data_IF_326383649143
#
_entry.id   IF_326383649143
#
_cell.length_a   1.000
_cell.length_b   1.000
_cell.length_c   1.000
_cell.angle_alpha   90.00
_cell.angle_beta   90.00
_cell.angle_gamma   90.00
#
_symmetry.space_group_name_H-M   'P 1'
#
loop_
_entity.id
_entity.type
_entity.pdbx_description
1 polymer ?
#
# COMPACT_ATOMS: atom_id res chain seq x y z
N UNK A 1 28.25 10.52 -3.01
CA UNK A 1 26.77 9.50 -4.03
C UNK A 1 26.84 9.72 -5.37
N UNK A 2 26.30 8.10 -5.50
CA UNK A 2 26.67 7.67 -6.86
C UNK A 2 25.70 7.79 -7.98
N UNK A 3 25.60 8.85 -8.36
CA UNK A 3 24.88 9.07 -10.01
C UNK A 3 23.63 7.59 -9.82
N UNK A 4 22.78 7.65 -10.11
CA UNK A 4 21.90 6.50 -10.65
C UNK A 4 21.74 6.63 -12.03
N UNK A 5 21.92 5.03 -12.76
CA UNK A 5 21.70 5.04 -13.76
C UNK A 5 20.50 5.30 -14.26
N UNK A 6 19.77 4.85 -15.65
CA UNK A 6 18.53 5.12 -16.36
C UNK A 6 17.70 3.93 -15.62
N UNK A 7 17.53 3.07 -15.77
CA UNK A 7 16.88 1.40 -15.09
C UNK A 7 16.28 1.94 -13.48
N UNK A 8 18.05 2.59 -12.90
CA UNK A 8 17.30 3.02 -11.55
C UNK A 8 16.02 4.03 -11.20
N UNK A 9 16.49 5.19 -12.13
CA UNK A 9 15.33 6.25 -12.30
C UNK A 9 14.12 6.00 -12.93
N UNK A 10 14.10 5.45 -13.88
CA UNK A 10 12.55 4.58 -13.94
C UNK A 10 12.10 3.97 -12.78
N UNK A 11 12.82 3.21 -11.85
CA UNK A 11 12.43 2.50 -10.95
C UNK A 11 11.80 3.36 -9.75
N UNK A 12 12.52 4.36 -9.46
CA UNK A 12 11.97 5.88 -8.69
C UNK A 12 11.05 5.98 -9.50
N UNK A 13 10.75 6.85 -10.65
CA UNK A 13 9.55 7.38 -10.71
C UNK A 13 8.20 6.57 -10.70
N UNK A 14 8.96 5.19 -11.10
CA UNK A 14 7.45 3.90 -10.74
C UNK A 14 6.49 3.67 -9.21
N UNK A 15 8.16 4.06 -8.34
CA UNK A 15 7.68 4.10 -6.98
C UNK A 15 7.17 5.22 -6.07
N UNK A 16 7.73 6.49 -7.23
CA UNK A 16 7.31 8.10 -6.80
C UNK A 16 5.95 7.98 -7.90
N UNK A 17 5.31 7.21 -8.42
CA UNK A 17 4.54 7.44 -9.08
C UNK A 17 3.03 6.88 -8.12
N UNK A 18 1.57 7.64 -8.51
CA UNK A 18 0.60 7.88 -7.62
C UNK A 18 0.39 6.45 -7.74
N UNK A 19 -0.11 5.72 -6.12
CA UNK A 19 -0.62 4.27 -6.28
C UNK A 19 -2.08 4.13 -6.38
N UNK A 20 -2.27 3.37 -7.27
CA UNK A 20 -4.42 3.23 -7.52
C UNK A 20 -4.59 2.94 -6.34
N UNK A 21 -6.11 3.29 -5.88
CA UNK A 21 -6.53 2.86 -4.81
C UNK A 21 -6.50 1.75 -4.55
N UNK A 22 -6.84 0.63 -5.77
CA UNK A 22 -6.45 -0.64 -6.13
C UNK A 22 -5.53 -1.48 -4.99
N UNK A 23 -4.43 -0.94 -5.67
CA UNK A 23 -3.17 -1.21 -5.06
C UNK A 23 -3.03 -1.11 -3.55
N UNK A 24 -3.35 0.02 -3.27
CA UNK A 24 -2.85 0.58 -1.89
C UNK A 24 -3.91 -0.08 -1.19
N UNK A 25 -5.01 -0.58 -1.45
CA UNK A 25 -5.58 -1.28 -0.70
C UNK A 25 -4.96 -2.99 -0.18
N UNK A 26 -4.72 -3.24 -1.50
CA UNK A 26 -3.94 -4.66 -1.52
C UNK A 26 -2.64 -4.82 -0.50
N UNK A 27 -1.92 -3.73 -0.88
CA UNK A 27 -0.55 -3.57 0.12
C UNK A 27 -0.76 -3.36 1.57
N UNK A 28 -2.05 -2.41 1.59
CA UNK A 28 -2.06 -2.24 3.24
C UNK A 28 -3.04 -3.82 3.71
N UNK A 29 -3.45 -4.48 2.91
CA UNK A 29 -3.54 -6.02 3.57
C UNK A 29 -2.47 -6.71 4.15
N UNK A 30 -1.81 -6.73 3.43
CA UNK A 30 -0.19 -7.73 3.21
C UNK A 30 0.57 -7.36 4.10
N UNK A 31 0.34 -5.67 4.44
CA UNK A 31 0.94 -5.30 6.15
C UNK A 31 0.48 -5.73 6.80
N UNK A 32 -0.92 -5.50 6.99
CA UNK A 32 -1.69 -6.67 8.40
C UNK A 32 -1.34 -8.09 7.82
N UNK A 33 -1.11 -8.56 7.45
CA UNK A 33 -0.53 -10.45 7.49
C UNK A 33 0.69 -10.39 7.72
N UNK A 34 1.84 -9.26 7.33
CA UNK A 34 3.01 -9.59 8.01
C UNK A 34 3.16 -8.89 9.10
N UNK A 35 2.48 -7.98 9.84
CA UNK A 35 2.23 -7.57 11.47
C UNK A 35 1.69 -9.11 12.39
N UNK A 36 0.63 -9.45 11.48
CA UNK A 36 -0.11 -10.15 12.06
C UNK A 36 1.33 -11.56 12.67
N UNK A 37 1.74 -11.82 11.33
CA UNK A 37 2.69 -13.26 11.76
C UNK A 37 4.16 -12.13 12.31
N UNK A 38 4.38 -11.11 12.84
CA UNK A 38 5.21 -10.68 13.96
C UNK A 38 4.58 -10.75 15.13
N UNK A 39 3.14 -11.23 14.96
CA UNK A 39 2.98 -10.92 16.42
C UNK A 39 2.49 -9.11 16.93
N UNK A 40 2.32 -8.64 16.06
CA UNK A 40 1.84 -6.92 15.85
C UNK A 40 0.02 -6.78 15.87
N UNK A 41 -0.52 -7.73 16.68
CA UNK A 41 -2.00 -7.81 16.87
C UNK A 41 -2.60 -6.70 16.58
N UNK A 42 -2.49 -5.09 17.29
CA UNK A 42 -3.13 -4.17 17.19
C UNK A 42 -2.96 -3.62 15.95
N UNK A 43 -1.65 -3.41 15.28
CA UNK A 43 -1.26 -2.69 14.45
C UNK A 43 -2.11 -3.89 12.92
N UNK A 44 -1.94 -4.89 13.45
CA UNK A 44 -2.34 -5.81 11.98
C UNK A 44 -4.10 -5.40 12.36
N UNK A 45 -4.57 -5.36 12.92
CA UNK A 45 -6.15 -4.81 12.63
C UNK A 45 -6.44 -4.04 12.71
N UNK A 46 -5.58 -2.94 12.78
CA UNK A 46 -5.48 -1.42 12.21
C UNK A 46 -5.74 -1.39 10.69
N UNK A 47 -4.72 -2.28 10.37
CA UNK A 47 -4.29 -2.63 8.81
C UNK A 47 -5.39 -2.86 8.22
N UNK A 48 -5.89 -4.06 9.04
CA UNK A 48 -7.31 -4.88 7.89
C UNK A 48 -8.41 -3.66 7.97
N UNK A 49 -8.51 -2.92 9.15
CA UNK A 49 -9.78 -1.84 9.12
C UNK A 49 -9.65 -0.63 7.79
N UNK A 50 -8.11 -0.46 8.02
CA UNK A 50 -7.73 0.63 7.06
C UNK A 50 -8.06 0.46 5.06
N UNK A 51 -7.97 -0.96 5.16
CA UNK A 51 -8.00 -1.51 3.66
C UNK A 51 -9.66 -1.84 3.53
N UNK A 52 -10.35 -2.28 4.69
CA UNK A 52 -11.64 -1.86 4.40
C UNK A 52 -12.67 -0.46 4.21
N UNK A 53 -11.81 0.53 4.89
CA UNK A 53 -12.43 1.50 4.63
C UNK A 53 -12.11 1.86 3.39
N UNK A 54 -10.87 2.41 2.89
CA UNK A 54 -10.30 2.40 2.01
C UNK A 54 -11.34 1.47 0.71
N UNK A 55 -11.49 0.48 0.42
CA UNK A 55 -12.44 -0.39 -0.49
C UNK A 55 -13.76 0.57 -0.53
N UNK A 56 -14.66 0.67 0.67
CA UNK A 56 -15.80 1.47 0.95
C UNK A 56 -15.67 2.91 0.09
N UNK A 57 -14.77 3.65 0.57
CA UNK A 57 -14.24 4.89 -0.32
C UNK A 57 -14.45 5.09 -1.51
N UNK A 58 -13.63 4.14 -1.83
CA UNK A 58 -13.61 4.03 -3.32
C UNK A 58 -14.68 3.56 -4.76
N UNK A 59 -15.83 2.60 -3.73
CA UNK A 59 -16.33 1.99 -4.34
C UNK A 59 -17.83 3.51 -4.11
N UNK A 60 -17.70 4.45 -3.20
CA UNK A 60 -18.76 5.72 -3.20
C UNK A 60 -17.99 6.89 -4.70
N UNK A 61 -16.85 6.86 -5.11
CA UNK A 61 -16.73 7.54 -6.00
C UNK A 61 -16.41 7.30 -7.13
N UNK A 62 -16.92 6.26 -7.35
CA UNK A 62 -17.69 5.78 -8.59
C UNK A 62 -19.10 5.38 -8.77
N UNK A 63 -20.11 6.03 -8.01
CA UNK A 63 -21.35 6.09 -8.22
C UNK A 63 -21.84 7.72 -8.52
#
# INVERSE_FOLDING_TARGET
>A
MRELDEEEKLLLRHLDADISTGDLIIIVRDLGEVLRARGHVIQANVAEIAADRLRLLSSREQD
#
